data_IF_729607811182
#
_entry.id   IF_729607811182
#
_cell.length_a   1.000
_cell.length_b   1.000
_cell.length_c   1.000
_cell.angle_alpha   90.00
_cell.angle_beta   90.00
_cell.angle_gamma   90.00
#
_symmetry.space_group_name_H-M   'P 1'
#
loop_
_entity.id
_entity.type
_entity.pdbx_description
1 polymer ?
#
# COMPACT_ATOMS: atom_id res chain seq x y z
N UNK A 1 17.04 71.40 -23.60
CA UNK A 1 16.11 71.76 -23.23
C UNK A 1 15.34 70.67 -22.44
N UNK A 2 15.58 70.41 -21.25
CA UNK A 2 14.70 69.78 -20.52
C UNK A 2 13.25 70.47 -20.20
N UNK A 3 12.06 70.55 -20.48
CA UNK A 3 11.03 70.87 -20.15
C UNK A 3 10.43 70.41 -18.77
N UNK A 4 10.16 70.97 -17.38
CA UNK A 4 9.99 70.69 -16.40
C UNK A 4 8.47 70.92 -16.67
N UNK A 5 8.24 70.02 -16.68
CA UNK A 5 6.38 69.39 -16.67
C UNK A 5 6.03 70.03 -15.24
N UNK A 6 5.19 70.65 -14.78
CA UNK A 6 4.60 71.30 -13.53
C UNK A 6 3.43 70.11 -13.13
N UNK A 7 4.37 69.35 -12.09
CA UNK A 7 3.34 68.22 -11.59
C UNK A 7 2.08 68.74 -10.86
N UNK A 8 1.34 69.64 -11.37
CA UNK A 8 0.04 70.43 -10.63
C UNK A 8 -1.17 69.47 -11.40
N UNK A 9 -1.05 68.61 -12.49
CA UNK A 9 -2.31 67.88 -13.08
C UNK A 9 -2.17 66.29 -12.93
N UNK A 10 -3.35 65.87 -12.27
CA UNK A 10 -3.36 64.55 -12.32
C UNK A 10 -2.45 63.50 -13.55
N UNK A 11 -3.13 63.84 -14.99
CA UNK A 11 -2.49 63.39 -16.62
C UNK A 11 -1.03 63.60 -16.00
N UNK A 12 -0.11 64.26 -15.61
CA UNK A 12 0.86 64.46 -15.27
C UNK A 12 1.86 63.44 -14.35
N UNK A 13 1.10 63.25 -13.45
CA UNK A 13 1.57 62.14 -12.54
C UNK A 13 1.39 61.13 -13.38
N UNK A 14 0.34 60.44 -14.30
CA UNK A 14 0.46 59.49 -14.32
C UNK A 14 1.11 59.26 -15.60
N UNK A 15 1.61 60.55 -16.07
CA UNK A 15 2.89 60.07 -17.29
C UNK A 15 3.77 59.92 -16.94
N UNK A 16 4.20 60.47 -15.56
CA UNK A 16 5.19 60.37 -14.93
C UNK A 16 5.48 59.18 -13.88
N UNK A 17 4.42 58.69 -13.65
CA UNK A 17 4.79 57.18 -13.05
C UNK A 17 4.54 56.08 -14.28
N UNK A 18 3.97 56.35 -15.05
CA UNK A 18 4.39 54.91 -16.70
C UNK A 18 5.60 55.88 -16.86
N UNK A 19 6.55 56.64 -17.11
CA UNK A 19 7.61 56.82 -17.38
C UNK A 19 8.75 56.47 -16.49
N UNK A 20 8.36 56.40 -15.43
CA UNK A 20 9.25 55.83 -14.21
C UNK A 20 9.32 54.27 -14.29
N UNK A 21 7.98 53.66 -14.34
CA UNK A 21 8.01 51.80 -14.29
C UNK A 21 8.88 51.62 -15.75
N UNK A 22 8.72 52.42 -16.99
CA UNK A 22 9.10 51.87 -18.31
C UNK A 22 10.90 51.70 -17.57
N UNK A 23 11.29 53.21 -17.23
CA UNK A 23 12.72 53.12 -16.52
C UNK A 23 13.44 51.83 -15.83
N UNK A 24 12.48 51.76 -15.10
CA UNK A 24 12.63 50.79 -14.00
C UNK A 24 12.79 48.77 -14.74
N UNK A 25 11.46 48.51 -15.82
CA UNK A 25 11.75 47.71 -16.23
C UNK A 25 12.81 47.70 -17.24
N UNK A 26 13.56 48.50 -18.23
CA UNK A 26 14.69 48.53 -18.86
C UNK A 26 15.84 48.78 -18.31
N UNK A 27 15.91 49.04 -16.95
CA UNK A 27 16.87 49.19 -16.09
C UNK A 27 16.73 47.40 -15.74
N UNK A 28 16.14 46.62 -15.36
CA UNK A 28 15.95 45.87 -14.88
C UNK A 28 16.50 44.05 -16.41
N UNK A 29 15.81 44.79 -17.73
CA UNK A 29 16.17 44.08 -18.74
C UNK A 29 17.83 44.37 -18.87
N UNK A 30 18.32 45.30 -19.02
CA UNK A 30 20.21 46.25 -19.17
C UNK A 30 20.65 44.52 -17.70
N UNK A 31 20.12 44.60 -16.46
CA UNK A 31 21.08 43.78 -15.50
C UNK A 31 20.85 42.29 -16.27
N UNK A 32 19.82 41.92 -16.76
CA UNK A 32 19.83 40.43 -17.16
C UNK A 32 21.24 40.25 -18.16
N UNK A 33 21.11 41.36 -18.79
CA UNK A 33 22.39 41.37 -20.14
C UNK A 33 24.02 41.27 -19.70
N UNK A 34 23.91 41.69 -18.71
CA UNK A 34 25.13 41.25 -18.15
C UNK A 34 25.77 40.54 -17.02
N UNK A 35 25.17 39.63 -16.92
CA UNK A 35 25.97 38.35 -16.42
C UNK A 35 26.02 37.58 -17.58
N UNK A 36 27.68 37.31 -17.26
CA UNK A 36 27.81 35.79 -17.88
C UNK A 36 27.65 34.91 -17.42
N UNK A 37 27.04 33.60 -18.46
CA UNK A 37 26.32 32.64 -17.81
C UNK A 37 27.59 31.64 -17.41
N UNK A 38 28.19 31.96 -16.30
CA UNK A 38 28.99 30.46 -16.07
C UNK A 38 28.17 29.56 -15.45
N UNK A 39 28.61 28.36 -16.21
CA UNK A 39 28.17 27.49 -15.82
C UNK A 39 28.72 26.58 -14.77
N UNK A 40 27.74 26.65 -13.93
CA UNK A 40 28.14 26.68 -12.34
C UNK A 40 27.15 25.08 -12.36
N UNK A 41 27.75 24.31 -11.74
CA UNK A 41 27.28 22.72 -10.89
C UNK A 41 26.16 23.12 -10.33
N UNK A 42 25.06 22.16 -10.84
CA UNK A 42 23.54 22.26 -10.15
C UNK A 42 23.30 21.79 -9.05
N UNK A 43 22.97 22.63 -8.06
CA UNK A 43 23.08 21.85 -6.34
C UNK A 43 21.42 20.75 -6.53
N UNK A 44 21.36 19.89 -6.59
CA UNK A 44 20.19 19.14 -5.92
C UNK A 44 19.19 19.83 -4.92
N UNK A 45 18.20 19.60 -5.59
CA UNK A 45 16.66 20.31 -5.09
C UNK A 45 16.64 22.28 -5.24
N UNK A 46 15.80 21.96 -6.87
CA UNK A 46 14.46 23.40 -6.80
C UNK A 46 13.49 22.98 -7.04
N UNK A 47 13.04 23.65 -5.76
CA UNK A 47 11.29 23.75 -5.77
C UNK A 47 10.50 24.11 -7.42
N UNK A 48 9.92 23.17 -8.02
CA UNK A 48 9.00 23.62 -9.18
C UNK A 48 8.27 24.30 -8.61
N UNK A 49 7.99 25.29 -9.70
CA UNK A 49 6.80 26.29 -9.87
C UNK A 49 5.85 25.49 -10.30
N UNK A 50 4.45 26.28 -9.46
CA UNK A 50 3.25 25.45 -9.92
C UNK A 50 2.96 25.27 -11.32
N UNK A 51 3.08 25.34 -12.23
CA UNK A 51 2.85 24.68 -13.37
C UNK A 51 0.78 24.57 -12.86
N UNK A 52 0.53 25.07 -13.65
CA UNK A 52 -1.16 24.65 -14.20
C UNK A 52 -1.45 23.10 -13.46
N UNK A 53 -2.02 22.60 -12.72
CA UNK A 53 -2.76 21.29 -12.42
C UNK A 53 -2.86 20.41 -13.77
N UNK A 54 -3.55 20.94 -14.67
CA UNK A 54 -4.71 20.59 -15.85
C UNK A 54 -3.52 19.99 -16.69
N UNK A 55 -2.28 21.05 -16.84
CA UNK A 55 -1.48 20.62 -18.34
C UNK A 55 -0.37 19.64 -17.38
N UNK A 56 -0.12 19.52 -16.52
CA UNK A 56 0.45 18.13 -15.94
C UNK A 56 0.19 16.95 -15.79
N UNK A 57 -1.62 17.11 -15.69
CA UNK A 57 -1.99 15.62 -15.77
C UNK A 57 -2.78 16.03 -17.23
N UNK A 58 -2.92 16.17 -17.88
CA UNK A 58 -3.09 15.89 -19.37
C UNK A 58 -1.77 15.35 -20.34
N UNK A 59 -0.60 16.15 -20.07
CA UNK A 59 0.80 15.45 -20.30
C UNK A 59 1.19 13.95 -19.69
N UNK A 60 0.49 13.71 -18.58
CA UNK A 60 0.85 12.53 -17.69
C UNK A 60 -0.18 11.55 -18.49
N UNK A 61 -1.27 11.84 -19.00
CA UNK A 61 -2.30 10.89 -19.64
C UNK A 61 -1.59 10.78 -21.48
N UNK A 62 -1.15 11.23 -21.64
CA UNK A 62 -0.33 11.48 -23.24
C UNK A 62 0.64 10.74 -22.69
N UNK A 63 1.73 10.15 -21.89
CA UNK A 63 2.94 9.45 -21.51
C UNK A 63 2.40 7.99 -21.39
N UNK A 64 1.11 8.47 -20.75
CA UNK A 64 0.59 6.67 -20.28
C UNK A 64 -0.12 5.99 -21.65
N UNK A 65 -0.93 7.02 -22.42
CA UNK A 65 -1.18 6.76 -23.46
C UNK A 65 -0.29 6.02 -24.72
N UNK A 66 1.22 6.71 -24.89
CA UNK A 66 2.08 6.68 -25.36
C UNK A 66 2.90 5.39 -24.98
N UNK A 67 2.58 4.83 -23.40
CA UNK A 67 3.31 3.62 -23.21
C UNK A 67 2.80 2.21 -23.62
N UNK A 68 1.08 2.40 -23.10
CA UNK A 68 0.23 1.56 -23.79
C UNK A 68 -0.05 0.95 -25.10
N UNK A 69 0.11 2.22 -26.05
CA UNK A 69 0.65 1.87 -27.60
C UNK A 69 1.88 1.10 -27.45
N UNK A 70 2.92 1.67 -27.78
CA UNK A 70 4.31 0.49 -27.46
C UNK A 70 4.18 -0.57 -27.14
N UNK A 71 3.42 -0.71 -26.04
CA UNK A 71 3.34 -2.44 -25.49
C UNK A 71 2.28 -3.00 -26.08
N UNK A 72 1.17 -2.76 -26.62
CA UNK A 72 0.00 -2.80 -27.85
C UNK A 72 0.74 -3.70 -28.60
N UNK A 73 1.52 -2.45 -29.34
CA UNK A 73 2.82 -3.29 -30.85
C UNK A 73 3.33 -4.20 -30.28
N UNK A 74 3.97 -4.06 -29.24
CA UNK A 74 4.73 -5.50 -28.66
C UNK A 74 3.96 -6.59 -28.37
N UNK A 75 2.51 -6.37 -27.71
CA UNK A 75 1.53 -7.60 -27.84
C UNK A 75 1.31 -8.00 -29.06
N UNK A 76 1.30 -7.50 -30.37
CA UNK A 76 0.59 -7.33 -31.65
C UNK A 76 1.53 -8.39 -32.01
N UNK A 77 3.27 -7.96 -31.78
CA UNK A 77 4.65 -8.57 -32.29
C UNK A 77 3.93 -10.24 -31.42
N UNK A 78 4.41 -10.26 -30.31
CA UNK A 78 4.44 -11.73 -30.11
C UNK A 78 3.26 -12.46 -29.63
N UNK A 79 1.88 -12.25 -30.17
CA UNK A 79 0.86 -12.41 -30.58
C UNK A 79 1.34 -13.39 -32.07
N UNK A 80 1.65 -12.76 -33.11
CA UNK A 80 2.33 -12.96 -34.48
C UNK A 80 3.38 -14.03 -34.06
N UNK A 81 3.80 -14.58 -33.32
CA UNK A 81 4.92 -15.18 -33.19
C UNK A 81 6.60 -14.88 -33.78
N UNK A 82 6.01 -13.55 -33.23
CA UNK A 82 7.31 -12.06 -33.91
C UNK A 82 7.58 -11.94 -32.55
N UNK A 83 9.33 -12.83 -32.20
CA UNK A 83 10.20 -12.11 -30.85
C UNK A 83 9.83 -10.43 -31.26
N UNK A 84 9.45 -9.59 -30.29
CA UNK A 84 9.44 -8.43 -30.30
C UNK A 84 10.94 -7.57 -30.40
N UNK A 85 12.23 -8.27 -30.98
CA UNK A 85 13.09 -7.36 -30.74
C UNK A 85 13.97 -8.15 -29.58
N UNK A 86 13.46 -9.52 -29.04
CA UNK A 86 14.15 -10.21 -28.12
C UNK A 86 14.78 -11.43 -29.34
N UNK A 87 16.10 -11.32 -29.19
CA UNK A 87 16.95 -11.90 -29.54
C UNK A 87 16.54 -13.35 -28.88
N UNK A 88 16.30 -14.32 -29.87
CA UNK A 88 16.04 -15.77 -29.72
C UNK A 88 17.09 -16.68 -28.91
N UNK A 89 18.37 -15.93 -28.35
CA UNK A 89 19.38 -16.65 -27.76
C UNK A 89 19.23 -16.53 -26.37
N UNK A 90 18.29 -15.87 -25.74
CA UNK A 90 18.46 -16.12 -24.07
C UNK A 90 17.44 -15.05 -23.39
N UNK A 91 17.58 -13.98 -23.85
CA UNK A 91 16.47 -12.70 -23.32
C UNK A 91 15.15 -13.41 -22.59
N UNK A 92 14.03 -14.07 -23.43
CA UNK A 92 12.41 -14.55 -23.38
C UNK A 92 12.48 -15.76 -22.42
N UNK A 93 13.31 -16.13 -21.63
CA UNK A 93 13.18 -17.32 -20.76
C UNK A 93 13.70 -16.91 -19.42
N UNK A 94 13.14 -16.54 -18.46
CA UNK A 94 13.10 -15.67 -17.40
C UNK A 94 13.91 -17.34 -16.72
N UNK A 95 15.57 -17.42 -16.28
CA UNK A 95 15.69 -18.17 -15.38
C UNK A 95 15.32 -18.53 -13.98
N UNK A 96 14.68 -19.24 -13.55
CA UNK A 96 14.54 -19.05 -12.14
C UNK A 96 15.14 -19.84 -11.24
N UNK A 97 16.01 -20.94 -11.65
CA UNK A 97 17.20 -21.46 -10.87
C UNK A 97 19.02 -20.76 -10.65
N UNK A 98 19.15 -19.05 -11.75
CA UNK A 98 20.03 -18.65 -11.53
C UNK A 98 20.03 -17.56 -9.91
N UNK A 99 18.50 -17.72 -9.68
CA UNK A 99 18.44 -17.02 -8.57
C UNK A 99 19.15 -17.35 -7.43
N UNK A 100 19.34 -18.81 -7.45
CA UNK A 100 19.86 -19.39 -6.15
C UNK A 100 21.39 -19.09 -5.65
N UNK A 101 22.09 -19.29 -7.10
CA UNK A 101 23.41 -18.92 -6.91
C UNK A 101 24.31 -17.73 -6.81
N UNK A 102 23.33 -16.67 -7.24
CA UNK A 102 23.43 -15.10 -7.19
C UNK A 102 23.37 -14.67 -6.27
N UNK A 103 23.19 -14.95 -4.73
CA UNK A 103 22.63 -14.69 -3.41
C UNK A 103 23.48 -14.68 -2.70
N UNK A 104 25.03 -15.13 -3.16
CA UNK A 104 25.99 -15.24 -2.13
C UNK A 104 25.60 -14.64 -0.46
N UNK A 105 25.70 -15.70 0.35
CA UNK A 105 26.12 -15.30 1.58
C UNK A 105 25.37 -14.30 2.49
N UNK A 106 24.11 -13.71 2.21
CA UNK A 106 23.44 -12.48 3.09
C UNK A 106 23.33 -13.95 4.56
N UNK A 107 23.88 -14.08 5.20
CA UNK A 107 23.63 -14.43 6.34
C UNK A 107 22.30 -13.38 7.02
N UNK A 108 21.28 -14.06 6.65
CA UNK A 108 19.80 -13.95 7.68
C UNK A 108 20.53 -14.37 9.03
N UNK A 109 20.74 -13.81 9.94
CA UNK A 109 21.12 -14.31 11.05
C UNK A 109 19.97 -14.76 12.20
N UNK A 110 19.26 -15.96 11.32
CA UNK A 110 18.29 -16.81 12.64
C UNK A 110 19.12 -16.82 13.85
N UNK A 111 18.69 -16.54 14.72
CA UNK A 111 18.99 -16.04 15.96
C UNK A 111 18.14 -17.89 16.35
N UNK A 112 18.80 -18.86 15.65
CA UNK A 112 19.06 -20.01 16.08
C UNK A 112 20.25 -19.85 16.90
N UNK A 113 19.62 -20.23 18.14
CA UNK A 113 20.62 -20.11 19.29
C UNK A 113 20.45 -21.58 19.60
N UNK A 114 21.85 -22.05 19.33
CA UNK A 114 21.61 -23.62 19.44
C UNK A 114 21.11 -24.33 20.44
N UNK A 115 20.09 -24.62 19.73
CA UNK A 115 18.93 -25.53 20.94
C UNK A 115 19.79 -26.75 21.17
N UNK A 116 19.66 -27.17 22.74
CA UNK A 116 20.05 -27.98 23.29
C UNK A 116 19.77 -28.99 22.68
N UNK A 117 20.01 -30.41 22.11
CA UNK A 117 19.32 -31.54 21.80
C UNK A 117 18.25 -32.19 22.97
N UNK A 118 18.61 -31.71 24.27
CA UNK A 118 18.03 -32.05 25.18
C UNK A 118 16.81 -31.25 25.53
N UNK A 119 16.32 -30.02 24.96
CA UNK A 119 15.19 -29.66 25.29
C UNK A 119 14.08 -29.82 24.71
N UNK A 120 13.33 -30.95 25.22
CA UNK A 120 11.54 -31.04 25.21
C UNK A 120 11.15 -30.40 24.72
N UNK A 121 9.97 -30.91 23.75
CA UNK A 121 8.68 -29.94 22.81
C UNK A 121 7.86 -30.10 23.84
N UNK A 122 7.41 -28.87 23.82
CA UNK A 122 5.99 -28.81 24.81
C UNK A 122 4.73 -28.39 23.84
N UNK A 123 3.39 -28.47 24.21
CA UNK A 123 2.61 -28.42 23.50
C UNK A 123 1.89 -26.98 24.51
N UNK A 124 1.67 -25.58 23.57
CA UNK A 124 1.19 -24.47 24.57
C UNK A 124 -0.20 -23.68 23.58
N UNK A 125 -1.33 -23.44 24.55
CA UNK A 125 -2.24 -22.74 24.03
C UNK A 125 -1.99 -21.17 23.85
N UNK A 126 -1.70 -20.49 22.54
CA UNK A 126 -1.29 -19.26 22.74
C UNK A 126 -2.72 -18.58 23.64
N UNK A 127 -2.80 -17.04 23.10
CA UNK A 127 -3.90 -15.88 23.73
C UNK A 127 -5.09 -16.14 22.89
N UNK A 128 -4.51 -16.43 21.52
CA UNK A 128 -6.04 -16.55 20.46
C UNK A 128 -6.57 -18.38 20.15
N UNK A 129 -6.05 -19.14 21.29
CA UNK A 129 -6.74 -20.61 21.44
C UNK A 129 -6.03 -21.10 20.59
N UNK A 130 -4.94 -20.97 19.92
CA UNK A 130 -4.05 -21.64 18.79
C UNK A 130 -3.28 -22.76 19.17
N UNK A 131 -2.99 -23.90 19.32
CA UNK A 131 -2.10 -25.16 19.51
C UNK A 131 -1.07 -24.87 19.19
N UNK A 132 0.60 -24.81 19.74
CA UNK A 132 1.50 -24.52 18.79
C UNK A 132 2.73 -25.50 19.79
N UNK A 133 3.63 -25.83 19.22
CA UNK A 133 4.58 -26.94 19.34
C UNK A 133 5.81 -25.85 19.54
N UNK A 134 6.02 -25.70 20.75
CA UNK A 134 7.59 -25.27 20.33
C UNK A 134 8.69 -26.29 21.99
N UNK A 135 10.16 -25.71 21.43
CA UNK A 135 10.64 -26.13 22.82
C UNK A 135 10.54 -25.19 24.11
N UNK A 136 10.46 -26.33 25.29
CA UNK A 136 10.50 -25.64 26.62
C UNK A 136 11.07 -24.11 27.05
N UNK A 137 12.36 -24.35 26.79
CA UNK A 137 13.04 -23.24 26.92
C UNK A 137 12.27 -22.04 25.96
N UNK A 138 11.75 -21.94 24.85
CA UNK A 138 11.12 -20.81 23.99
C UNK A 138 9.95 -20.44 24.16
N UNK A 139 9.15 -21.64 24.97
CA UNK A 139 7.68 -21.76 25.39
C UNK A 139 7.65 -19.98 26.76
N UNK A 140 6.72 -19.09 26.43
CA UNK A 140 6.58 -18.19 27.63
C UNK A 140 6.20 -18.79 29.03
N UNK A 141 6.73 -18.67 29.97
CA UNK A 141 6.68 -18.37 31.04
C UNK A 141 5.22 -18.91 31.71
N UNK A 142 4.30 -18.11 31.70
CA UNK A 142 3.67 -18.36 31.98
C UNK A 142 2.26 -19.49 31.18
N UNK A 143 2.72 -20.26 30.50
CA UNK A 143 2.19 -21.28 29.89
C UNK A 143 3.92 -22.92 30.16
N UNK A 144 4.56 -22.11 30.91
CA UNK A 144 5.42 -23.37 31.46
C UNK A 144 4.47 -24.19 32.57
N UNK A 145 4.40 -25.30 32.60
CA UNK A 145 4.21 -26.21 33.59
C UNK A 145 4.48 -25.67 35.55
N UNK A 146 4.30 -25.42 35.94
CA UNK A 146 4.60 -25.29 37.58
C UNK A 146 5.48 -26.38 38.24
N UNK A 147 5.82 -27.21 37.96
CA UNK A 147 6.54 -28.14 38.75
C UNK A 147 8.21 -27.57 38.27
N UNK A 148 8.39 -26.99 37.17
CA UNK A 148 9.30 -26.38 37.24
C UNK A 148 9.75 -25.40 37.94
N UNK A 149 8.66 -24.43 38.24
CA UNK A 149 9.36 -23.58 39.88
C UNK A 149 9.77 -24.04 40.89
N UNK A 150 9.75 -25.02 41.23
CA UNK A 150 9.97 -25.91 42.31
C UNK A 150 11.61 -26.19 42.03
N UNK A 151 12.51 -25.82 41.05
CA UNK A 151 13.89 -26.37 40.98
C UNK A 151 14.93 -25.52 40.96
N UNK A 152 14.34 -23.97 41.56
CA UNK A 152 15.18 -22.86 41.94
C UNK A 152 15.88 -23.67 43.71
N UNK A 153 17.10 -24.13 43.66
CA UNK A 153 17.99 -23.99 45.02
C UNK A 153 17.05 -23.43 46.17
N UNK A 154 15.95 -23.25 46.75
CA UNK A 154 16.00 -22.30 48.25
C UNK A 154 16.71 -22.31 48.99
N UNK A 155 18.11 -23.39 49.25
CA UNK A 155 18.87 -22.97 50.16
C UNK A 155 19.57 -22.00 50.42
N UNK A 156 19.21 -21.20 49.77
CA UNK A 156 20.37 -19.60 50.29
C UNK A 156 19.46 -18.66 50.42
N UNK A 157 18.16 -18.61 51.24
CA UNK A 157 16.73 -17.15 51.25
C UNK A 157 16.91 -17.34 52.92
N UNK A 158 17.89 -16.33 52.92
CA UNK A 158 18.28 -15.36 54.17
C UNK A 158 16.81 -14.94 54.78
N UNK A 159 16.44 -15.49 55.25
CA UNK A 159 15.10 -15.21 56.20
C UNK A 159 15.39 -14.41 57.47
N UNK A 160 15.72 -12.92 56.97
CA UNK A 160 16.06 -11.86 58.50
C UNK A 160 14.65 -11.35 58.80
N UNK A 161 14.13 -10.97 60.13
CA UNK A 161 12.84 -10.18 60.18
C UNK A 161 12.91 -8.98 59.51
N UNK A 162 12.84 -9.29 57.71
CA UNK A 162 12.20 -7.80 56.99
C UNK A 162 11.31 -7.26 57.51
N UNK A 163 10.78 -6.54 58.32
CA UNK A 163 9.23 -6.14 58.81
C UNK A 163 8.81 -4.68 57.68
N UNK A 164 10.07 -4.87 57.07
CA UNK A 164 9.82 -3.71 55.89
C UNK A 164 10.58 -3.44 54.80
N UNK A 165 9.78 -4.23 53.89
CA UNK A 165 10.52 -3.90 52.57
C UNK A 165 10.01 -2.50 52.01
N UNK A 166 10.39 -1.56 51.75
CA UNK A 166 10.19 -0.35 51.24
C UNK A 166 9.85 -0.38 50.03
N UNK A 167 8.23 -1.21 49.98
CA UNK A 167 7.82 -0.80 48.20
C UNK A 167 7.46 0.50 48.15
N UNK A 168 8.20 0.39 46.75
CA UNK A 168 7.81 1.92 46.00
C UNK A 168 6.58 2.07 45.27
N UNK A 169 5.68 2.51 46.19
CA UNK A 169 4.73 3.04 45.78
C UNK A 169 4.22 4.05 44.90
N UNK A 170 4.59 4.05 43.40
CA UNK A 170 4.84 4.86 42.25
C UNK A 170 2.86 5.66 42.60
N UNK A 171 3.22 6.74 43.22
CA UNK A 171 1.75 7.94 43.17
C UNK A 171 1.67 7.46 41.69
N UNK A 172 0.64 6.74 40.79
CA UNK A 172 0.35 7.71 39.76
C UNK A 172 -0.22 8.73 39.87
N UNK A 173 0.96 9.16 38.78
CA UNK A 173 0.22 10.65 38.59
C UNK A 173 -0.46 10.80 37.78
N UNK A 174 -2.00 11.15 38.14
CA UNK A 174 -2.86 11.31 37.60
C UNK A 174 -2.79 12.44 36.47
N UNK A 175 -2.30 12.19 35.05
CA UNK A 175 -2.21 13.49 34.15
C UNK A 175 -3.75 14.11 34.09
N UNK A 176 -3.95 15.18 34.08
CA UNK A 176 -4.96 15.80 33.99
C UNK A 176 -5.63 15.37 32.31
N UNK A 177 -7.08 14.52 32.49
CA UNK A 177 -7.39 14.02 31.51
C UNK A 177 -8.01 15.31 30.80
N UNK A 178 -7.17 16.39 30.54
CA UNK A 178 -7.93 17.53 29.35
C UNK A 178 -7.65 16.86 27.88
N UNK A 179 -8.46 15.42 28.02
CA UNK A 179 -8.25 15.22 26.25
C UNK A 179 -9.36 15.66 25.32
N UNK A 180 -10.38 16.80 26.34
CA UNK A 180 -11.91 16.98 25.81
C UNK A 180 -11.85 17.54 24.54
N UNK A 181 -10.87 18.46 24.36
CA UNK A 181 -10.30 19.84 23.16
C UNK A 181 -8.95 19.54 22.45
N UNK A 182 -8.47 18.57 22.56
CA UNK A 182 -7.20 18.25 21.60
C UNK A 182 -7.80 18.19 20.03
N UNK A 183 -7.41 18.89 19.40
CA UNK A 183 -7.51 19.36 17.81
C UNK A 183 -7.29 17.89 17.72
N UNK A 184 -8.25 17.55 16.88
CA UNK A 184 -8.37 16.00 16.24
C UNK A 184 -7.13 16.02 14.95
N UNK A 185 -6.78 17.25 14.66
CA UNK A 185 -6.12 17.66 13.50
C UNK A 185 -4.63 16.68 13.82
N UNK A 186 -4.14 16.57 14.80
CA UNK A 186 -2.65 16.12 15.20
C UNK A 186 -2.45 14.96 14.90
N UNK A 187 -3.22 14.23 14.79
CA UNK A 187 -2.75 12.56 14.19
C UNK A 187 -3.03 12.21 12.88
N UNK A 188 -3.34 12.84 11.97
CA UNK A 188 -3.76 12.13 10.78
C UNK A 188 -3.96 13.42 9.82
N UNK A 189 -2.96 13.67 8.71
CA UNK A 189 -3.23 14.49 7.36
C UNK A 189 -2.92 13.88 6.28
N UNK A 190 -4.37 13.80 5.73
CA UNK A 190 -4.61 13.59 4.66
C UNK A 190 -3.10 13.83 3.27
N UNK A 191 -2.73 15.18 3.45
CA UNK A 191 -2.06 15.88 2.24
C UNK A 191 -0.57 15.31 2.57
N UNK A 192 0.20 14.91 4.06
CA UNK A 192 1.63 14.50 3.74
C UNK A 192 1.64 12.82 4.36
N UNK A 193 0.61 12.41 4.61
CA UNK A 193 0.61 10.50 4.72
C UNK A 193 0.41 9.99 4.08
N UNK A 194 1.22 8.74 3.83
CA UNK A 194 0.94 8.01 2.78
C UNK A 194 0.07 6.65 3.21
N UNK A 195 -0.79 6.74 4.10
CA UNK A 195 -1.83 5.58 4.62
C UNK A 195 -3.06 6.05 3.31
N UNK A 196 -3.71 6.80 3.24
CA UNK A 196 -4.15 7.58 2.33
C UNK A 196 -4.57 7.16 0.83
N UNK A 197 -3.66 6.74 0.42
CA UNK A 197 -3.00 5.92 -1.11
C UNK A 197 -3.86 4.69 -1.33
N UNK A 198 -4.36 4.09 -0.33
CA UNK A 198 -5.31 2.91 -0.57
C UNK A 198 -6.56 2.82 -1.59
N UNK A 199 -6.68 2.13 -1.97
CA UNK A 199 -7.70 2.07 -3.14
C UNK A 199 -9.29 2.19 -2.21
N UNK A 200 -10.09 3.51 -2.54
CA UNK A 200 -11.30 3.78 -1.87
C UNK A 200 -11.41 5.15 -1.06
N UNK A 201 -10.12 5.41 -0.75
CA UNK A 201 -9.91 6.62 0.06
C UNK A 201 -10.19 7.67 -0.71
N UNK A 202 -11.48 8.62 0.37
CA UNK A 202 -11.94 10.00 0.48
C UNK A 202 -10.88 11.06 1.18
N UNK A 203 -10.61 12.06 0.33
CA UNK A 203 -9.51 13.39 0.81
C UNK A 203 -11.07 13.97 1.27
N UNK A 204 -11.02 14.17 2.81
CA UNK A 204 -12.35 15.28 2.80
C UNK A 204 -11.52 16.55 3.20
N UNK A 205 -12.50 17.75 3.32
CA UNK A 205 -11.92 19.24 3.93
C UNK A 205 -11.56 18.83 5.31
N UNK A 206 -10.56 19.96 5.93
CA UNK A 206 -10.04 20.50 7.22
C UNK A 206 -11.01 20.83 7.58
N UNK A 207 -11.87 21.79 7.39
CA UNK A 207 -13.09 21.75 8.06
C UNK A 207 -14.24 21.33 8.90
N UNK A 208 -14.87 21.23 10.00
CA UNK A 208 -15.41 20.46 10.28
C UNK A 208 -16.72 20.54 9.39
N UNK A 209 -16.73 21.55 9.32
CA UNK A 209 -18.46 22.29 8.46
C UNK A 209 -18.81 21.62 7.17
N UNK A 210 -17.36 21.74 6.55
CA UNK A 210 -17.60 21.58 4.98
C UNK A 210 -17.23 19.38 5.04
N UNK A 211 -16.43 19.60 5.99
CA UNK A 211 -16.41 17.71 6.11
C UNK A 211 -17.85 16.98 5.84
N UNK A 212 -18.43 17.76 6.96
CA UNK A 212 -19.92 17.22 7.47
C UNK A 212 -20.50 17.36 6.33
N UNK A 213 -20.55 18.08 5.75
CA UNK A 213 -21.29 18.46 3.92
C UNK A 213 -20.81 17.26 3.46
N UNK A 214 -19.48 17.07 2.66
CA UNK A 214 -19.29 16.31 2.18
C UNK A 214 -19.74 14.59 2.62
N UNK A 215 -19.22 14.40 4.06
CA UNK A 215 -19.70 12.91 3.89
C UNK A 215 -21.55 13.27 4.00
N UNK A 216 -22.47 13.99 4.32
CA UNK A 216 -23.76 14.22 3.96
C UNK A 216 -23.90 13.79 2.57
N UNK A 217 -23.37 14.03 1.98
CA UNK A 217 -23.80 14.29 0.63
C UNK A 217 -23.05 12.89 -0.31
N UNK A 218 -21.90 12.15 0.18
CA UNK A 218 -21.42 10.85 -0.08
C UNK A 218 -22.52 9.86 -0.04
N UNK A 219 -23.16 9.70 1.74
CA UNK A 219 -24.13 9.38 2.30
C UNK A 219 -25.46 9.13 0.88
N UNK A 220 -26.16 10.22 0.81
CA UNK A 220 -27.10 10.21 0.26
C UNK A 220 -26.61 9.95 -1.37
N UNK A 221 -25.37 10.08 -2.20
CA UNK A 221 -25.17 8.83 -3.01
C UNK A 221 -24.97 7.42 -3.00
N UNK A 222 -24.76 6.90 -1.74
CA UNK A 222 -24.81 5.42 -1.53
C UNK A 222 -25.99 5.20 -1.42
N UNK A 223 -27.30 5.58 -0.44
CA UNK A 223 -28.28 5.93 -0.40
C UNK A 223 -28.90 5.32 -2.16
N UNK A 224 -28.29 6.67 -3.20
CA UNK A 224 -28.95 6.47 -4.23
C UNK A 224 -28.73 4.90 -5.23
N UNK A 225 -27.55 4.73 -4.77
CA UNK A 225 -26.95 3.57 -5.86
C UNK A 225 -27.57 2.28 -4.88
N UNK A 226 -27.68 2.12 -3.71
CA UNK A 226 -28.43 1.33 -2.76
C UNK A 226 -29.84 1.01 -3.52
N UNK A 227 -30.60 2.23 -3.51
CA UNK A 227 -31.85 2.02 -4.15
C UNK A 227 -31.84 1.49 -5.85
N UNK A 228 -31.17 1.90 -6.31
CA UNK A 228 -30.94 1.73 -7.79
C UNK A 228 -30.26 0.40 -8.04
N UNK A 229 -29.48 -0.22 -7.00
CA UNK A 229 -29.46 -1.72 -6.96
C UNK A 229 -30.69 -2.49 -6.43
N UNK A 230 -31.32 -1.99 -5.69
CA UNK A 230 -32.27 -2.96 -5.17
C UNK A 230 -34.07 -2.67 -5.77
N UNK A 231 -33.55 -1.70 -6.90
CA UNK A 231 -35.07 -1.24 -8.03
C UNK A 231 -34.19 -2.31 -9.70
N UNK A 232 -32.79 -2.22 -9.88
CA UNK A 232 -32.33 -3.37 -10.91
C UNK A 232 -32.41 -4.25 -10.30
N UNK A 233 -33.66 -5.36 -10.94
CA UNK A 233 -33.34 -6.68 -10.59
C UNK A 233 -32.16 -7.39 -11.22
N UNK A 234 -30.87 -7.45 -10.24
CA UNK A 234 -29.89 -8.26 -10.30
C UNK A 234 -29.99 -9.24 -11.43
N UNK A 235 -29.61 -9.26 -12.79
CA UNK A 235 -29.58 -10.22 -13.36
C UNK A 235 -28.33 -11.03 -13.50
N UNK A 236 -27.76 -11.40 -12.38
CA UNK A 236 -26.71 -12.49 -12.23
C UNK A 236 -26.52 -13.35 -13.68
N UNK A 237 -26.23 -12.86 -14.27
CA UNK A 237 -25.81 -13.77 -15.39
C UNK A 237 -24.86 -14.28 -14.69
N UNK A 238 -24.64 -15.60 -15.01
CA UNK A 238 -23.48 -16.48 -14.32
C UNK A 238 -22.28 -16.26 -15.05
N UNK A 239 -21.29 -15.80 -14.30
CA UNK A 239 -20.10 -15.59 -15.47
C UNK A 239 -19.67 -17.20 -16.17
N UNK A 240 -19.22 -16.64 -17.19
CA UNK A 240 -18.38 -18.27 -17.52
C UNK A 240 -18.19 -19.15 -16.79
N UNK A 241 -17.15 -19.18 -15.83
CA UNK A 241 -16.60 -19.39 -14.81
C UNK A 241 -18.04 -20.42 -13.48
N UNK A 242 -18.95 -19.88 -13.36
CA UNK A 242 -19.53 -20.38 -12.57
C UNK A 242 -19.97 -21.39 -13.22
N UNK A 243 -21.20 -20.96 -14.75
CA UNK A 243 -21.45 -21.84 -15.40
C UNK A 243 -20.27 -23.46 -15.73
N UNK A 244 -19.42 -23.12 -15.71
CA UNK A 244 -18.07 -24.31 -15.81
C UNK A 244 -18.42 -25.22 -14.91
N UNK A 245 -18.18 -24.39 -14.00
CA UNK A 245 -18.31 -25.79 -12.39
C UNK A 245 -19.46 -25.58 -11.87
N UNK A 246 -20.91 -25.53 -12.73
CA UNK A 246 -22.23 -26.19 -12.25
C UNK A 246 -22.17 -27.20 -13.16
N UNK A 247 -21.64 -26.77 -14.93
CA UNK A 247 -21.64 -28.26 -15.58
C UNK A 247 -20.81 -29.33 -14.83
N UNK A 248 -19.63 -29.21 -14.55
CA UNK A 248 -18.73 -30.02 -13.99
C UNK A 248 -19.56 -31.12 -12.66
N UNK A 249 -20.27 -29.63 -11.63
CA UNK A 249 -21.32 -30.27 -10.74
C UNK A 249 -22.34 -31.38 -10.97
N UNK A 250 -23.03 -31.06 -12.13
CA UNK A 250 -23.80 -32.18 -12.56
C UNK A 250 -23.18 -32.99 -13.42
N UNK A 251 -22.03 -33.08 -13.97
CA UNK A 251 -21.49 -34.43 -14.33
C UNK A 251 -21.23 -35.57 -13.45
N UNK A 252 -20.53 -34.81 -12.05
CA UNK A 252 -20.10 -35.26 -11.12
C UNK A 252 -21.68 -35.83 -10.17
N UNK A 253 -22.57 -35.18 -10.23
CA UNK A 253 -23.79 -35.88 -9.69
C UNK A 253 -24.49 -36.90 -10.37
N UNK A 254 -24.38 -36.73 -11.53
CA UNK A 254 -24.89 -37.78 -12.74
C UNK A 254 -24.24 -39.04 -12.52
N UNK A 255 -22.75 -39.01 -12.47
CA UNK A 255 -21.77 -40.31 -12.02
C UNK A 255 -22.21 -40.88 -10.61
N UNK A 256 -22.61 -39.63 -9.21
CA UNK A 256 -22.67 -39.78 -8.03
C UNK A 256 -24.15 -40.87 -8.29
N UNK A 257 -25.29 -40.50 -9.38
CA UNK A 257 -26.11 -41.35 -9.07
C UNK A 257 -26.62 -42.66 -9.84
N UNK A 258 -25.30 -42.71 -10.92
CA UNK A 258 -25.62 -43.92 -11.53
C UNK A 258 -24.60 -44.88 -10.69
N UNK A 259 -23.43 -44.62 -10.21
CA UNK A 259 -22.67 -45.91 -8.81
C UNK A 259 -23.78 -45.78 -7.74
N UNK A 260 -25.13 -45.14 -7.52
CA UNK A 260 -25.69 -45.26 -6.10
C UNK A 260 -26.80 -45.64 -6.61
N UNK A 261 -27.58 -46.55 -8.20
CA UNK A 261 -28.15 -47.31 -8.54
C UNK A 261 -27.42 -48.63 -9.19
N UNK A 262 -27.09 -49.62 -7.67
CA UNK A 262 -26.85 -51.11 -8.20
C UNK A 262 -27.25 -51.73 -9.05
N UNK A 263 -26.66 -52.03 -10.10
CA UNK A 263 -26.89 -53.26 -11.12
C UNK A 263 -25.72 -53.95 -11.56
N UNK A 264 -25.99 -55.70 -11.17
CA UNK A 264 -24.64 -56.19 -11.03
C UNK A 264 -23.86 -56.50 -11.90
N UNK A 265 -23.09 -56.74 -12.25
CA UNK A 265 -21.88 -57.14 -12.74
C UNK A 265 -22.02 -57.70 -13.93
N UNK A 266 -21.65 -57.15 -15.30
CA UNK A 266 -21.65 -57.84 -16.60
C UNK A 266 -20.44 -57.28 -17.27
N UNK A 267 -19.58 -57.62 -17.07
CA UNK A 267 -18.34 -57.16 -17.97
C UNK A 267 -18.33 -56.98 -18.87
N UNK A 268 -17.83 -55.69 -19.27
CA UNK A 268 -18.03 -54.34 -20.71
C UNK A 268 -16.52 -55.02 -21.04
N UNK A 269 -15.80 -56.39 -21.81
CA UNK A 269 -14.69 -56.25 -22.83
C UNK A 269 -14.98 -55.09 -24.12
N UNK A 270 -14.26 -54.06 -23.51
CA UNK A 270 -14.32 -53.28 -24.74
C UNK A 270 -13.03 -53.39 -25.82
N UNK A 271 -12.34 -54.69 -26.64
CA UNK A 271 -12.27 -54.71 -27.57
C UNK A 271 -11.81 -53.17 -28.77
N UNK A 272 -10.89 -52.52 -28.56
CA UNK A 272 -10.60 -51.09 -29.68
C UNK A 272 -10.06 -51.85 -30.44
N UNK A 273 -10.65 -52.04 -31.76
CA UNK A 273 -10.34 -52.59 -32.97
C UNK A 273 -10.04 -50.63 -33.96
N UNK A 274 -8.98 -51.20 -34.68
CA UNK A 274 -8.46 -50.19 -35.40
C UNK A 274 -8.60 -49.92 -36.51
N UNK A 275 -9.38 -49.78 -37.56
CA UNK A 275 -9.02 -49.45 -39.35
C UNK A 275 -10.68 -48.30 -39.38
N UNK A 276 -10.43 -47.54 -39.91
CA UNK A 276 -9.65 -47.00 -41.18
C UNK A 276 -9.61 -45.77 -40.96
#
# INVERSE_FOLDING_TARGET
MADRVNASSFLGLKAELHAARHRTLDAQAQRLQQKPLSLGKKPRGEKRAPDTVDDTETQRHKASRAALERKARMYTKLREGKHGGLDTRGDALVDWDATLDTTGAAADASDDAALDPADALVEYTDEFGRTRMDHKSNTPVAYRESSDAHDMPEENAIYGPATAFPVYKKEARTLPVATADKDESLHFDPDWEIRSRGAAFYRFAHDKAARRAQQTALGARRAETEARRAEAPHTVQPRLGSQRRAARQAVVDAHVCFSSFGLPEVAFILRWSYLD
#
